data_IF_706830114104
#
_entry.id   IF_706830114104
#
_cell.length_a   1.000
_cell.length_b   1.000
_cell.length_c   1.000
_cell.angle_alpha   90.00
_cell.angle_beta   90.00
_cell.angle_gamma   90.00
#
_symmetry.space_group_name_H-M   'P 1'
#
loop_
_entity.id
_entity.type
_entity.pdbx_description
1 polymer ?
#
# COMPACT_ATOMS: atom_id res chain seq x y z
N UNK A 1 -47.14 -11.76 -5.37
CA UNK A 1 -45.94 -10.33 -4.97
C UNK A 1 -45.11 -10.78 -3.91
N UNK A 2 -45.25 -11.52 -3.31
CA UNK A 2 -44.11 -11.78 -2.24
C UNK A 2 -43.62 -13.03 -2.55
N UNK A 3 -43.48 -13.61 -3.36
CA UNK A 3 -42.32 -14.41 -4.37
C UNK A 3 -42.28 -14.04 -5.57
N UNK A 4 -42.07 -13.08 -5.60
CA UNK A 4 -41.82 -12.05 -6.99
C UNK A 4 -40.93 -10.65 -6.26
N UNK A 5 -40.65 -10.30 -5.36
CA UNK A 5 -39.83 -9.43 -4.47
C UNK A 5 -38.94 -10.62 -3.63
N UNK A 6 -39.34 -12.06 -3.00
CA UNK A 6 -38.23 -12.72 -2.60
C UNK A 6 -36.70 -12.75 -3.93
N UNK A 7 -37.45 -13.60 -5.13
CA UNK A 7 -36.53 -13.47 -6.33
C UNK A 7 -35.64 -12.42 -6.73
N UNK A 8 -36.52 -11.29 -6.89
CA UNK A 8 -35.40 -10.16 -7.17
C UNK A 8 -34.53 -9.84 -6.13
N UNK A 9 -34.88 -9.87 -4.79
CA UNK A 9 -33.93 -9.55 -3.95
C UNK A 9 -32.68 -10.89 -3.56
N UNK A 10 -33.20 -12.05 -4.34
CA UNK A 10 -32.51 -12.49 -4.49
C UNK A 10 -31.11 -12.24 -5.45
N UNK A 11 -31.61 -12.41 -6.50
CA UNK A 11 -31.03 -11.66 -7.78
C UNK A 11 -29.72 -10.75 -7.30
N UNK A 12 -30.61 -9.70 -7.06
CA UNK A 12 -29.64 -8.68 -6.16
C UNK A 12 -28.21 -8.83 -5.15
N UNK A 13 -28.66 -9.91 -4.30
CA UNK A 13 -27.63 -10.55 -3.36
C UNK A 13 -26.91 -10.94 -3.87
N UNK A 14 -26.99 -12.48 -4.97
CA UNK A 14 -26.21 -13.02 -5.96
C UNK A 14 -25.56 -12.11 -6.45
N UNK A 15 -26.11 -11.06 -7.12
CA UNK A 15 -25.15 -10.31 -7.98
C UNK A 15 -23.68 -9.59 -6.95
N UNK A 16 -25.00 -9.04 -5.66
CA UNK A 16 -23.26 -8.78 -4.82
C UNK A 16 -22.64 -9.56 -4.49
N UNK A 17 -22.47 -10.58 -4.16
CA UNK A 17 -21.35 -11.98 -3.88
C UNK A 17 -20.39 -11.92 -5.10
N UNK A 18 -19.13 -11.92 -4.18
CA UNK A 18 -18.09 -11.98 -5.06
C UNK A 18 -18.16 -13.53 -6.24
N UNK A 19 -18.14 -12.96 -7.13
CA UNK A 19 -17.93 -14.04 -8.27
C UNK A 19 -17.51 -15.85 -8.05
N UNK A 20 -16.54 -15.49 -6.72
CA UNK A 20 -15.88 -16.87 -6.37
C UNK A 20 -17.12 -17.53 -5.18
N UNK A 21 -17.87 -17.29 -4.67
CA UNK A 21 -18.61 -17.66 -3.97
C UNK A 21 -19.94 -18.11 -5.21
N UNK A 22 -19.78 -17.73 -6.37
CA UNK A 22 -20.94 -18.33 -7.56
C UNK A 22 -20.98 -19.92 -7.51
N UNK A 23 -19.96 -20.31 -7.70
CA UNK A 23 -19.51 -22.00 -7.67
C UNK A 23 -18.81 -22.67 -6.22
N UNK A 24 -19.09 -21.63 -5.15
CA UNK A 24 -18.83 -22.34 -3.41
C UNK A 24 -20.06 -23.37 -3.31
N UNK A 25 -19.61 -24.30 -2.65
CA UNK A 25 -20.41 -25.42 -1.55
C UNK A 25 -21.41 -24.66 -0.95
N UNK A 26 -22.04 -25.33 -0.23
CA UNK A 26 -22.98 -24.46 1.07
C UNK A 26 -22.48 -24.32 2.17
N UNK A 27 -21.85 -25.07 2.56
CA UNK A 27 -20.92 -24.95 3.80
C UNK A 27 -19.47 -23.72 3.80
N UNK A 28 -18.92 -23.52 2.45
CA UNK A 28 -18.09 -22.43 2.12
C UNK A 28 -18.95 -20.84 2.38
N UNK A 29 -20.50 -20.60 1.49
CA UNK A 29 -21.18 -19.48 1.78
C UNK A 29 -21.45 -19.47 3.01
N UNK A 30 -21.86 -20.41 3.84
CA UNK A 30 -22.30 -20.12 5.57
C UNK A 30 -20.51 -19.38 5.84
N UNK A 31 -19.78 -20.50 6.05
CA UNK A 31 -18.57 -20.09 6.90
C UNK A 31 -17.80 -18.54 6.31
N UNK A 32 -17.93 -18.10 4.95
CA UNK A 32 -17.99 -16.69 4.62
C UNK A 32 -18.63 -15.68 5.19
N UNK A 33 -20.14 -16.10 5.17
CA UNK A 33 -20.94 -15.12 5.76
C UNK A 33 -20.61 -14.69 7.23
N UNK A 34 -20.11 -16.36 7.91
CA UNK A 34 -19.93 -15.92 9.18
C UNK A 34 -18.57 -15.02 9.54
N UNK A 35 -17.77 -14.74 8.60
CA UNK A 35 -16.60 -13.47 8.55
C UNK A 35 -17.15 -12.28 8.11
N UNK A 36 -18.64 -12.67 7.26
CA UNK A 36 -18.59 -11.01 7.16
C UNK A 36 -19.42 -10.34 8.27
N UNK A 37 -20.63 -11.02 8.99
CA UNK A 37 -20.81 -11.08 10.34
C UNK A 37 -20.01 -10.26 11.26
N UNK A 38 -18.83 -10.91 11.19
CA UNK A 38 -17.69 -11.05 12.26
C UNK A 38 -17.27 -9.32 11.84
N UNK A 39 -16.85 -9.28 10.52
CA UNK A 39 -16.68 -7.59 9.78
C UNK A 39 -17.54 -7.05 10.57
N UNK A 40 -19.10 -7.17 10.20
CA UNK A 40 -19.98 -6.08 10.53
C UNK A 40 -20.27 -5.42 11.81
N UNK A 41 -19.92 -6.64 12.69
CA UNK A 41 -19.77 -6.37 14.12
C UNK A 41 -19.15 -5.71 14.69
N UNK A 42 -18.03 -5.65 14.22
CA UNK A 42 -16.63 -4.58 14.56
C UNK A 42 -16.59 -3.14 13.70
N UNK A 43 -17.91 -3.34 13.10
CA UNK A 43 -17.55 -1.59 12.80
C UNK A 43 -18.48 -1.11 13.57
N UNK A 44 -18.29 0.12 13.90
CA UNK A 44 -19.26 0.99 15.32
C UNK A 44 -19.15 2.02 14.43
N UNK A 45 -20.60 2.86 14.59
CA UNK A 45 -20.92 4.37 13.57
C UNK A 45 -20.46 4.09 12.05
N UNK A 46 -20.39 3.26 11.41
CA UNK A 46 -19.94 3.29 10.20
C UNK A 46 -18.60 3.48 9.79
N UNK A 47 -17.90 3.35 11.07
CA UNK A 47 -16.35 3.94 11.07
C UNK A 47 -15.57 2.65 10.53
N UNK A 48 -14.38 2.91 10.11
CA UNK A 48 -13.13 2.19 9.82
C UNK A 48 -12.12 2.88 10.46
N UNK A 49 -11.06 2.02 10.91
CA UNK A 49 -10.20 2.52 11.66
C UNK A 49 -9.16 3.76 11.21
N UNK A 50 -9.74 4.22 9.64
CA UNK A 50 -9.13 5.45 8.61
C UNK A 50 -9.83 6.14 8.82
N UNK A 51 -11.16 6.53 9.30
CA UNK A 51 -12.52 7.07 9.29
C UNK A 51 -11.56 8.36 9.59
N UNK A 52 -12.37 9.73 8.41
CA UNK A 52 -12.30 10.71 8.46
C UNK A 52 -10.33 11.27 8.23
N UNK A 53 -9.79 10.03 7.81
CA UNK A 53 -8.63 10.58 6.82
C UNK A 53 -8.91 9.86 5.17
N UNK A 54 -9.25 11.47 4.61
CA UNK A 54 -9.06 11.27 2.98
C UNK A 54 -7.72 10.93 2.38
N UNK A 55 -7.98 10.24 1.61
CA UNK A 55 -6.76 10.05 0.53
C UNK A 55 -6.07 10.81 0.22
N UNK A 56 -4.66 11.22 -0.42
CA UNK A 56 -4.03 11.86 -0.42
C UNK A 56 -4.10 12.56 -1.75
N UNK A 57 -5.05 12.24 -2.19
CA UNK A 57 -5.13 12.76 -4.20
C UNK A 57 -6.44 13.18 -3.52
N UNK A 58 -7.61 13.29 -3.08
CA UNK A 58 -8.66 14.20 -2.51
C UNK A 58 -7.89 15.05 -1.46
N UNK A 59 -6.96 14.74 -0.76
CA UNK A 59 -6.37 15.57 0.50
C UNK A 59 -5.49 16.89 -0.50
N UNK A 60 -4.99 16.47 -2.00
CA UNK A 60 -4.15 17.27 -2.84
C UNK A 60 -5.49 18.29 -3.48
N UNK A 61 -6.33 17.63 -3.72
CA UNK A 61 -7.71 18.62 -4.91
C UNK A 61 -7.79 19.54 -3.70
N UNK A 62 -8.33 18.97 -2.30
CA UNK A 62 -9.20 20.06 -1.61
C UNK A 62 -8.08 21.30 -0.84
N UNK A 63 -6.55 21.08 -1.15
CA UNK A 63 -5.74 21.96 -0.65
C UNK A 63 -5.43 22.90 -1.27
N UNK A 64 -5.42 22.56 -3.02
CA UNK A 64 -5.36 22.95 -3.97
C UNK A 64 -6.93 24.27 -4.53
N UNK A 65 -7.92 23.55 -4.50
CA UNK A 65 -9.31 24.31 -4.40
C UNK A 65 -9.30 25.55 -3.89
N UNK A 66 -8.41 25.17 -2.13
CA UNK A 66 -8.86 26.32 -1.17
C UNK A 66 -7.83 27.39 -1.37
N UNK A 67 -6.82 27.22 -1.86
CA UNK A 67 -5.60 27.88 -2.23
C UNK A 67 -5.72 28.71 -3.93
N UNK A 68 -6.30 28.12 -4.52
CA UNK A 68 -6.55 28.59 -5.84
C UNK A 68 -7.60 29.66 -5.63
N UNK A 69 -9.36 29.71 -4.81
CA UNK A 69 -10.26 30.46 -4.52
C UNK A 69 -9.48 31.47 -3.90
N UNK A 70 -7.92 31.38 -3.18
CA UNK A 70 -7.69 32.94 -2.40
C UNK A 70 -6.76 33.68 -3.46
N UNK A 71 -6.33 32.94 -4.24
CA UNK A 71 -5.27 33.58 -5.26
C UNK A 71 -6.07 34.40 -6.33
N UNK A 72 -7.45 33.73 -6.70
CA UNK A 72 -7.85 33.90 -7.49
C UNK A 72 -9.52 34.09 -7.29
N UNK A 73 -10.04 34.77 -6.53
CA UNK A 73 -11.54 35.19 -6.02
C UNK A 73 -12.52 35.63 -7.17
N UNK A 74 -11.97 35.82 -7.85
CA UNK A 74 -13.30 36.16 -9.48
C UNK A 74 -13.55 35.30 -10.40
N UNK A 75 -12.52 33.69 -10.42
CA UNK A 75 -12.53 32.83 -10.91
C UNK A 75 -12.28 31.24 -10.48
N UNK A 76 -13.13 30.47 -10.70
CA UNK A 76 -13.13 29.32 -10.03
C UNK A 76 -12.49 28.14 -11.24
N UNK A 77 -11.38 27.63 -10.42
CA UNK A 77 -10.61 26.61 -11.55
C UNK A 77 -10.63 25.77 -10.76
N UNK A 78 -10.97 24.37 -11.36
CA UNK A 78 -10.86 23.17 -11.13
C UNK A 78 -9.65 22.60 -11.30
N UNK A 79 -8.75 22.11 -10.06
CA UNK A 79 -7.48 21.31 -10.52
C UNK A 79 -6.89 20.71 -11.94
N UNK A 80 -8.21 19.37 -11.44
CA UNK A 80 -8.37 18.35 -12.31
C UNK A 80 -8.72 18.37 -13.57
N UNK A 81 -9.35 20.16 -13.75
CA UNK A 81 -9.36 20.08 -15.28
C UNK A 81 -8.33 21.23 -16.09
N UNK A 82 -6.84 21.41 -14.91
CA UNK A 82 -5.79 22.11 -15.32
C UNK A 82 -4.81 20.93 -15.55
N UNK A 83 -4.26 20.98 -17.12
CA UNK A 83 -3.06 20.05 -17.23
C UNK A 83 -1.92 20.80 -17.52
N UNK A 84 -1.00 20.24 -16.39
CA UNK A 84 0.49 20.94 -16.92
C UNK A 84 1.13 19.73 -17.53
N UNK A 85 1.69 20.50 -18.08
CA UNK A 85 2.93 19.91 -19.60
C UNK A 85 4.25 20.39 -19.25
N UNK A 86 5.04 19.57 -18.78
CA UNK A 86 6.27 19.39 -18.43
C UNK A 86 7.15 19.32 -19.62
N UNK A 87 8.06 20.24 -20.34
CA UNK A 87 9.14 19.96 -21.09
C UNK A 87 10.28 19.86 -20.83
N UNK A 88 11.13 18.56 -20.81
CA UNK A 88 12.86 18.18 -20.17
C UNK A 88 13.39 18.21 -21.42
N UNK A 89 14.56 19.25 -20.91
CA UNK A 89 15.86 18.70 -22.73
C UNK A 89 16.74 18.62 -21.73
N UNK A 90 17.01 16.83 -22.13
CA UNK A 90 17.80 16.41 -21.75
C UNK A 90 19.34 16.14 -22.39
N UNK A 91 20.49 16.53 -22.12
CA UNK A 91 21.54 16.90 -23.26
C UNK A 91 22.45 15.45 -22.48
N UNK A 92 22.71 14.93 -23.58
CA UNK A 92 23.56 13.75 -23.44
C UNK A 92 25.07 13.61 -22.33
N UNK A 93 25.17 12.96 -22.03
CA UNK A 93 25.93 12.91 -20.98
C UNK A 93 27.56 12.46 -21.82
N UNK A 94 28.38 13.38 -21.70
CA UNK A 94 29.81 13.67 -22.23
C UNK A 94 30.70 12.77 -22.41
N UNK A 95 30.39 11.77 -23.49
CA UNK A 95 31.37 11.10 -23.83
C UNK A 95 31.46 11.30 -25.08
N UNK A 96 32.21 11.48 -26.01
CA UNK A 96 32.70 12.32 -27.13
C UNK A 96 31.84 11.52 -28.66
N UNK A 97 31.40 10.59 -28.76
CA UNK A 97 30.94 9.65 -30.00
C UNK A 97 29.37 10.26 -29.41
N UNK A 98 28.72 10.77 -28.37
CA UNK A 98 26.91 11.36 -28.14
C UNK A 98 26.90 12.32 -28.82
N UNK A 99 27.39 12.60 -28.49
CA UNK A 99 27.01 14.98 -28.36
C UNK A 99 26.50 15.17 -30.42
N UNK A 100 26.74 14.75 -30.94
CA UNK A 100 26.05 14.73 -32.21
C UNK A 100 24.81 14.38 -32.67
N UNK A 101 24.26 13.20 -31.42
CA UNK A 101 22.69 13.45 -31.37
C UNK A 101 21.71 14.09 -30.92
N UNK A 102 22.18 15.31 -30.86
CA UNK A 102 20.53 16.22 -30.00
C UNK A 102 20.67 16.25 -28.82
N UNK A 103 19.69 17.14 -28.32
CA UNK A 103 19.11 17.17 -27.28
C UNK A 103 18.31 16.55 -27.35
N UNK A 104 17.60 15.51 -26.54
CA UNK A 104 16.35 14.75 -26.68
C UNK A 104 15.47 16.08 -25.56
N UNK A 105 13.92 15.79 -26.35
CA UNK A 105 13.04 16.89 -25.53
C UNK A 105 12.18 15.36 -25.30
N UNK A 106 11.80 15.37 -23.76
CA UNK A 106 10.38 14.70 -23.79
C UNK A 106 9.44 15.89 -23.34
N UNK A 107 8.10 15.36 -23.21
CA UNK A 107 7.03 16.07 -22.81
C UNK A 107 6.25 15.10 -21.88
N UNK A 108 5.36 15.23 -20.86
CA UNK A 108 4.50 14.89 -19.99
C UNK A 108 3.65 15.95 -19.61
N UNK A 109 2.26 14.91 -19.63
CA UNK A 109 1.42 16.05 -19.40
C UNK A 109 0.42 15.43 -18.18
N UNK A 110 0.14 16.01 -17.14
CA UNK A 110 -0.36 15.46 -16.17
C UNK A 110 -1.81 16.49 -15.39
N UNK A 111 -2.60 16.08 -14.88
CA UNK A 111 -3.91 17.00 -14.14
C UNK A 111 -2.82 17.58 -12.92
N UNK A 112 -2.86 19.67 -12.36
CA UNK A 112 -2.46 19.68 -11.79
C UNK A 112 -2.14 19.74 -10.33
N UNK A 113 -3.65 18.50 -9.95
CA UNK A 113 -3.78 17.82 -8.88
C UNK A 113 -2.44 17.00 -8.64
N UNK A 114 -2.06 15.91 -9.76
CA UNK A 114 -1.14 14.98 -10.20
C UNK A 114 0.42 15.81 -10.07
N UNK A 115 0.50 17.04 -10.62
CA UNK A 115 1.78 17.77 -10.71
C UNK A 115 2.05 18.12 -9.09
N UNK A 116 1.06 19.19 -8.20
CA UNK A 116 1.29 19.44 -7.40
C UNK A 116 2.00 18.07 -6.28
N UNK A 117 1.11 16.87 -6.48
CA UNK A 117 1.46 15.59 -5.45
C UNK A 117 2.85 14.99 -6.18
N UNK A 118 3.38 15.23 -6.97
CA UNK A 118 4.22 13.97 -7.51
C UNK A 118 5.66 14.60 -8.37
N UNK A 119 5.26 15.89 -8.73
CA UNK A 119 6.22 16.66 -9.73
C UNK A 119 7.17 17.50 -8.18
N UNK A 120 7.40 17.95 -7.27
CA UNK A 120 8.55 18.49 -6.66
C UNK A 120 9.73 17.92 -7.25
N UNK A 121 10.22 16.82 -7.73
CA UNK A 121 11.64 16.80 -8.29
C UNK A 121 11.42 17.62 -9.62
N UNK A 122 10.23 17.98 -10.48
CA UNK A 122 10.57 18.23 -11.89
C UNK A 122 10.24 19.52 -11.27
N UNK A 123 10.11 20.41 -10.63
CA UNK A 123 9.89 21.83 -10.41
C UNK A 123 11.29 22.80 -11.48
N UNK A 124 12.22 22.05 -12.21
CA UNK A 124 12.65 22.60 -12.70
C UNK A 124 12.70 22.32 -14.07
N UNK A 125 11.91 21.81 -14.81
CA UNK A 125 11.53 21.98 -15.73
C UNK A 125 10.67 22.83 -16.99
N UNK A 126 10.37 23.38 -18.08
CA UNK A 126 9.70 24.39 -18.38
C UNK A 126 8.09 23.85 -18.02
N UNK A 127 7.70 24.73 -18.21
CA UNK A 127 6.17 24.12 -17.81
C UNK A 127 5.12 25.03 -18.47
N UNK A 128 4.31 24.38 -19.15
CA UNK A 128 3.28 25.28 -19.78
C UNK A 128 1.89 24.34 -19.74
N UNK A 129 0.59 25.30 -19.69
CA UNK A 129 -0.86 24.58 -19.60
C UNK A 129 -1.84 25.12 -20.09
N UNK A 130 -2.67 23.81 -19.90
CA UNK A 130 -4.08 23.74 -21.12
C UNK A 130 -5.35 23.48 -19.93
N UNK A 131 -6.45 24.14 -20.36
CA UNK A 131 -7.45 23.61 -19.65
C UNK A 131 -8.34 22.85 -20.44
N UNK A 132 -9.20 22.21 -19.94
CA UNK A 132 -9.93 21.28 -20.66
C UNK A 132 -11.61 22.06 -19.86
N UNK A 133 -12.62 22.38 -21.14
CA UNK A 133 -13.62 22.98 -21.57
C UNK A 133 -13.54 24.59 -21.91
N UNK A 134 -14.67 25.46 -21.45
CA UNK A 134 -14.66 26.50 -21.46
C UNK A 134 -14.34 27.40 -20.77
N UNK A 135 -12.86 27.26 -19.91
CA UNK A 135 -12.77 28.20 -18.77
C UNK A 135 -11.43 28.82 -19.09
N UNK A 136 -11.21 30.26 -19.33
CA UNK A 136 -10.11 30.27 -19.46
C UNK A 136 -9.27 30.41 -18.53
N UNK A 137 -7.56 30.64 -18.70
CA UNK A 137 -6.80 30.51 -17.80
C UNK A 137 -6.94 31.91 -16.90
N UNK A 138 -6.34 31.72 -15.55
CA UNK A 138 -6.50 33.56 -14.58
C UNK A 138 -5.57 33.97 -14.99
N UNK A 139 -4.95 35.85 -15.11
CA UNK A 139 -4.31 36.19 -15.79
C UNK A 139 -3.28 35.98 -14.22
N UNK A 140 -1.81 35.96 -14.55
CA UNK A 140 -1.00 35.51 -13.45
C UNK A 140 -1.11 33.96 -13.35
N UNK A 141 -1.64 33.00 -13.68
CA UNK A 141 -1.82 31.44 -13.83
C UNK A 141 -0.47 31.19 -14.63
N UNK A 142 1.27 31.33 -14.20
CA UNK A 142 2.13 30.48 -15.07
C UNK A 142 2.92 29.90 -14.58
N UNK A 143 4.05 29.56 -14.76
CA UNK A 143 4.96 28.69 -14.53
C UNK A 143 5.81 29.42 -13.68
N UNK A 144 6.25 30.51 -12.65
CA UNK A 144 6.10 30.63 -11.86
C UNK A 144 5.49 30.84 -10.59
N UNK A 145 3.94 30.64 -10.64
CA UNK A 145 3.13 31.03 -10.16
C UNK A 145 2.83 29.43 -9.49
N UNK A 146 2.74 28.30 -10.34
CA UNK A 146 2.63 26.86 -10.13
C UNK A 146 3.62 26.48 -9.64
N UNK A 147 5.02 26.88 -9.62
CA UNK A 147 5.98 26.46 -8.73
C UNK A 147 6.54 26.77 -7.65
N UNK A 148 5.92 28.04 -7.13
CA UNK A 148 5.59 28.16 -6.03
C UNK A 148 4.03 28.38 -5.30
N UNK A 149 3.08 27.55 -5.80
CA UNK A 149 2.06 27.10 -5.62
C UNK A 149 2.66 25.83 -4.93
N UNK A 150 3.11 24.86 -5.45
CA UNK A 150 3.69 23.38 -5.12
C UNK A 150 4.37 23.62 -4.10
N UNK A 151 5.41 24.62 -4.18
CA UNK A 151 5.92 24.22 -2.83
C UNK A 151 5.58 25.04 -1.59
N UNK A 152 4.42 25.99 -1.68
CA UNK A 152 3.65 26.28 -0.74
C UNK A 152 2.50 25.48 0.29
N UNK A 153 2.39 25.07 -1.01
CA UNK A 153 0.83 23.72 -0.40
C UNK A 153 2.27 22.33 0.28
N UNK A 154 2.72 22.18 -0.18
CA UNK A 154 3.97 21.09 0.48
C UNK A 154 3.11 19.66 0.86
N UNK A 155 2.14 18.97 -0.13
CA UNK A 155 1.62 18.09 0.02
C UNK A 155 2.07 17.09 1.10
N UNK A 156 2.91 16.64 0.49
CA UNK A 156 3.40 15.64 1.52
C UNK A 156 4.14 15.90 2.72
N UNK A 157 4.38 17.33 3.11
CA UNK A 157 4.99 17.29 4.59
C UNK A 157 2.97 17.60 5.36
N UNK A 158 2.42 18.57 5.00
CA UNK A 158 1.10 18.57 5.56
C UNK A 158 0.22 17.17 5.39
N UNK A 159 0.35 16.67 4.23
CA UNK A 159 -0.34 14.98 4.64
C UNK A 159 0.09 14.31 5.53
N UNK A 160 1.56 13.78 5.71
CA UNK A 160 2.53 13.32 6.85
C UNK A 160 1.90 13.70 8.36
N UNK A 161 2.24 15.39 8.35
CA UNK A 161 1.85 15.94 9.95
C UNK A 161 0.59 15.76 10.14
N UNK A 162 -0.49 15.01 9.15
CA UNK A 162 -2.20 15.21 9.43
C UNK A 162 -1.79 13.33 9.44
N UNK A 163 -1.59 12.56 9.39
CA UNK A 163 -1.20 11.26 9.54
C UNK A 163 -1.21 11.12 10.85
N UNK A 164 0.75 11.65 11.40
CA UNK A 164 1.25 11.59 12.56
C UNK A 164 0.16 12.37 13.59
N UNK A 165 -0.57 13.20 13.34
CA UNK A 165 -1.67 14.08 14.17
C UNK A 165 -2.68 12.71 14.75
N UNK A 166 -3.33 12.26 13.47
CA UNK A 166 -4.39 11.24 13.14
C UNK A 166 -4.13 10.14 14.57
N UNK A 167 -3.24 9.61 13.51
CA UNK A 167 -2.67 7.99 13.98
C UNK A 167 -1.34 7.69 15.50
N UNK A 168 -0.86 8.54 15.54
CA UNK A 168 0.09 8.88 16.61
C UNK A 168 -0.22 9.48 17.80
N UNK A 169 0.36 11.05 17.42
CA UNK A 169 0.39 11.67 18.10
C UNK A 169 -0.96 12.18 19.05
N UNK A 170 -2.27 12.65 18.45
CA UNK A 170 -3.52 12.46 19.61
C UNK A 170 -3.95 10.99 19.95
N UNK A 171 -3.75 11.13 21.41
CA UNK A 171 -3.70 9.72 22.12
C UNK A 171 -5.26 9.37 22.02
N UNK A 172 -6.48 9.87 22.16
CA UNK A 172 -7.72 9.87 21.74
C UNK A 172 -7.80 9.30 20.68
N UNK A 173 -7.78 9.92 19.40
CA UNK A 173 -7.58 9.54 18.10
C UNK A 173 -7.17 8.13 18.12
N UNK A 174 -5.66 7.86 18.31
CA UNK A 174 -4.75 6.94 18.25
C UNK A 174 -5.25 5.39 18.95
N UNK A 175 -6.09 6.10 20.18
CA UNK A 175 -6.28 4.59 21.11
C UNK A 175 -7.67 4.12 20.40
N UNK A 176 -8.34 5.37 19.73
CA UNK A 176 -9.53 4.62 19.09
C UNK A 176 -9.42 3.95 17.83
N UNK A 177 -8.51 4.56 17.46
CA UNK A 177 -7.92 3.79 15.85
C UNK A 177 -7.54 2.61 15.71
N UNK A 178 -6.74 2.40 17.33
CA UNK A 178 -5.71 1.50 17.12
C UNK A 178 -7.14 -0.21 17.90
N UNK A 179 -7.68 0.10 19.08
CA UNK A 179 -9.42 -0.52 19.09
C UNK A 179 -9.84 -0.83 17.87
N UNK A 180 -10.13 -0.18 16.68
CA UNK A 180 -10.94 -0.76 15.82
C UNK A 180 -9.82 -1.10 14.57
N UNK A 181 -8.38 -1.10 14.65
CA UNK A 181 -7.81 -1.65 13.87
C UNK A 181 -7.92 -3.23 14.07
N UNK A 182 -7.69 -3.35 15.91
CA UNK A 182 -7.69 -4.50 16.12
C UNK A 182 -9.01 -5.65 16.01
N UNK A 183 -10.19 -4.86 15.88
CA UNK A 183 -11.25 -5.26 16.06
C UNK A 183 -11.76 -6.13 14.77
N UNK A 184 -11.07 -5.04 13.30
CA UNK A 184 -11.90 -4.90 12.14
C UNK A 184 -10.57 -5.70 11.15
N UNK A 185 -9.37 -5.71 11.57
CA UNK A 185 -8.19 -6.26 11.08
C UNK A 185 -8.64 -7.86 10.75
N UNK A 186 -8.56 -8.84 12.01
CA UNK A 186 -8.71 -9.91 11.68
C UNK A 186 -9.54 -10.22 10.69
N UNK A 187 -10.92 -9.90 10.70
CA UNK A 187 -12.04 -10.37 9.57
C UNK A 187 -11.97 -9.70 8.36
N UNK A 188 -11.03 -8.63 7.98
CA UNK A 188 -10.57 -8.22 6.68
C UNK A 188 -10.04 -9.41 6.41
N UNK A 189 -8.93 -9.64 6.94
CA UNK A 189 -7.36 -10.30 6.33
C UNK A 189 -8.43 -12.21 6.35
N UNK A 190 -8.92 -12.07 7.10
CA UNK A 190 -10.14 -14.16 6.99
C UNK A 190 -10.74 -14.08 5.82
N UNK A 191 -11.61 -12.73 5.26
CA UNK A 191 -11.83 -12.43 4.33
C UNK A 191 -11.34 -12.85 2.46
N UNK A 192 -10.45 -12.20 2.77
CA UNK A 192 -9.20 -11.92 2.17
C UNK A 192 -8.67 -13.53 1.36
N UNK A 193 -8.19 -13.91 2.60
CA UNK A 193 -7.78 -15.54 2.88
C UNK A 193 -8.66 -16.89 2.41
N UNK A 194 -10.36 -16.24 2.49
CA UNK A 194 -11.04 -17.26 2.53
C UNK A 194 -11.13 -17.40 0.75
N UNK A 195 -10.90 -15.45 0.53
CA UNK A 195 -11.22 -15.75 -1.25
C UNK A 195 -10.29 -16.28 -1.89
N UNK A 196 -8.72 -15.97 -1.79
CA UNK A 196 -8.19 -16.93 -2.19
C UNK A 196 -8.14 -18.51 -2.20
N UNK A 197 -8.22 -18.81 -1.14
CA UNK A 197 -9.08 -20.29 -1.17
C UNK A 197 -9.81 -20.60 -1.97
N UNK A 198 -10.93 -19.73 -2.10
CA UNK A 198 -11.63 -20.22 -2.99
C UNK A 198 -11.78 -20.16 -4.28
N UNK A 199 -10.53 -19.43 -4.64
CA UNK A 199 -9.96 -19.07 -6.36
C UNK A 199 -8.58 -20.49 -6.89
N UNK A 200 -8.34 -21.07 -4.81
CA UNK A 200 -7.36 -22.00 -5.01
C UNK A 200 -5.79 -21.66 -5.01
N UNK A 201 -5.68 -19.99 -4.85
CA UNK A 201 -4.71 -19.64 -4.87
C UNK A 201 -3.84 -20.44 -3.35
N UNK A 202 -4.61 -19.72 -2.69
CA UNK A 202 -4.56 -20.32 -1.01
C UNK A 202 -4.82 -22.11 -1.01
N UNK A 203 -3.96 -22.95 -0.45
CA UNK A 203 -4.31 -24.20 0.29
C UNK A 203 -5.20 -23.71 1.51
N UNK A 204 -6.25 -24.94 1.96
CA UNK A 204 -6.89 -25.18 2.85
C UNK A 204 -6.03 -24.90 3.87
N UNK A 205 -5.02 -25.55 3.96
CA UNK A 205 -3.85 -25.97 5.61
C UNK A 205 -3.45 -24.23 5.73
N UNK A 206 -2.61 -23.59 4.88
CA UNK A 206 -2.62 -22.03 4.73
C UNK A 206 -3.90 -21.28 5.17
N UNK A 207 -4.74 -21.52 4.91
CA UNK A 207 -5.99 -20.49 5.14
C UNK A 207 -6.20 -21.17 6.52
N UNK A 208 -6.22 -21.99 6.86
CA UNK A 208 -6.60 -23.13 8.72
C UNK A 208 -5.58 -22.07 9.29
N UNK A 209 -4.32 -22.44 9.16
CA UNK A 209 -3.03 -21.33 10.11
C UNK A 209 -3.47 -20.37 9.59
N UNK A 210 -4.07 -19.15 9.24
CA UNK A 210 -4.45 -17.91 9.04
C UNK A 210 -5.63 -17.55 9.96
N UNK A 211 -6.46 -18.78 10.17
CA UNK A 211 -7.93 -18.37 10.70
C UNK A 211 -7.51 -18.91 12.11
N UNK A 212 -6.49 -19.86 12.46
CA UNK A 212 -5.61 -20.13 13.67
C UNK A 212 -5.35 -19.40 14.58
N UNK A 213 -4.04 -18.24 13.79
CA UNK A 213 -3.20 -17.13 14.61
C UNK A 213 -4.47 -15.86 14.62
N UNK A 214 -4.77 -15.55 13.45
CA UNK A 214 -5.98 -14.99 13.74
C UNK A 214 -7.47 -14.62 14.62
N UNK A 215 -7.82 -15.84 15.05
CA UNK A 215 -9.01 -15.95 16.02
C UNK A 215 -8.29 -16.51 17.85
N UNK A 216 -6.77 -16.36 17.33
CA UNK A 216 -6.12 -16.98 18.89
C UNK A 216 -5.03 -15.54 18.66
N UNK A 217 -4.90 -14.54 18.96
CA UNK A 217 -3.80 -13.86 18.74
C UNK A 217 -2.96 -13.78 19.93
N UNK A 218 -3.02 -14.17 21.08
CA UNK A 218 -2.24 -14.58 21.96
C UNK A 218 -1.04 -15.85 21.79
N UNK A 219 -0.23 -15.41 21.33
CA UNK A 219 0.86 -17.01 20.81
C UNK A 219 1.34 -17.30 21.98
N UNK A 220 1.40 -16.92 23.32
CA UNK A 220 1.77 -18.22 24.36
C UNK A 220 0.26 -19.12 24.90
N UNK A 221 -0.41 -18.25 24.81
CA UNK A 221 -1.87 -19.34 25.01
C UNK A 221 -2.38 -20.08 23.85
N UNK A 222 -2.33 -19.48 22.58
CA UNK A 222 -2.63 -20.05 21.35
C UNK A 222 -2.82 -21.82 21.52
N UNK A 223 -3.81 -22.43 21.37
CA UNK A 223 -3.81 -23.90 20.80
C UNK A 223 -2.82 -24.74 20.43
N UNK A 224 -2.17 -25.88 20.33
CA UNK A 224 -1.47 -26.42 19.07
C UNK A 224 -2.62 -26.17 17.94
N UNK A 225 -2.12 -26.63 16.86
CA UNK A 225 -2.75 -26.73 15.53
C UNK A 225 -2.30 -27.90 14.77
N UNK A 226 -2.64 -29.39 14.87
CA UNK A 226 -2.39 -30.59 14.30
C UNK A 226 -0.87 -30.77 15.31
N UNK A 227 -1.08 -30.39 16.60
CA UNK A 227 -0.33 -31.16 17.29
C UNK A 227 1.53 -29.73 17.27
N UNK A 228 1.42 -28.88 16.47
CA UNK A 228 2.20 -27.99 16.48
C UNK A 228 2.01 -26.89 16.28
N UNK A 229 2.95 -25.81 16.88
CA UNK A 229 2.62 -24.41 17.14
C UNK A 229 2.45 -23.66 15.91
N UNK A 230 1.59 -22.85 15.64
CA UNK A 230 1.93 -21.89 14.49
C UNK A 230 1.90 -20.53 14.89
N UNK A 231 3.24 -19.82 14.60
CA UNK A 231 3.54 -18.47 14.65
C UNK A 231 3.22 -17.50 13.46
N UNK A 232 2.30 -16.38 13.92
CA UNK A 232 3.00 -15.05 12.84
C UNK A 232 3.70 -14.17 13.51
N UNK A 233 4.72 -13.88 12.91
CA UNK A 233 6.11 -13.25 13.12
C UNK A 233 6.24 -12.04 12.02
N UNK A 234 6.68 -10.79 12.51
CA UNK A 234 7.43 -9.79 11.82
C UNK A 234 8.17 -10.21 11.16
N UNK A 235 8.79 -10.28 9.45
CA UNK A 235 10.02 -10.48 8.66
C UNK A 235 11.20 -9.49 9.04
N UNK A 236 12.37 -10.37 9.39
CA UNK A 236 13.61 -9.48 9.52
C UNK A 236 14.63 -9.76 8.90
N UNK A 237 15.28 -9.39 8.28
CA UNK A 237 16.44 -9.63 7.44
C UNK A 237 17.85 -9.19 8.12
N UNK A 238 18.93 -10.52 7.95
CA UNK A 238 20.05 -10.01 8.32
C UNK A 238 21.16 -9.96 7.59
N UNK A 239 22.06 -9.18 7.68
CA UNK A 239 23.00 -8.67 6.47
C UNK A 239 24.55 -9.83 6.63
N UNK A 240 24.57 -10.12 7.87
CA UNK A 240 25.36 -11.41 8.14
C UNK A 240 24.81 -12.01 9.91
N UNK A 241 25.21 -13.38 10.01
CA UNK A 241 25.04 -13.80 11.32
C UNK A 241 25.36 -12.95 12.67
N UNK A 242 25.90 -11.96 13.08
CA UNK A 242 26.01 -11.34 14.10
C UNK A 242 25.12 -9.98 13.28
N UNK A 243 24.97 -10.00 12.41
CA UNK A 243 24.18 -8.86 12.59
C UNK A 243 22.81 -8.29 13.32
N UNK A 244 22.10 -7.29 13.67
CA UNK A 244 21.20 -6.89 14.51
C UNK A 244 20.29 -6.88 13.01
N UNK A 245 18.71 -7.72 13.37
CA UNK A 245 17.72 -7.85 11.97
C UNK A 245 17.15 -6.78 11.65
N UNK A 246 17.18 -6.17 10.49
CA UNK A 246 16.48 -5.25 9.57
C UNK A 246 14.97 -5.74 9.34
N UNK A 247 14.61 -4.94 10.39
CA UNK A 247 12.57 -5.27 10.06
C UNK A 247 12.10 -4.98 8.94
N UNK A 248 11.45 -5.44 8.06
CA UNK A 248 10.73 -5.35 7.06
C UNK A 248 9.32 -4.84 7.35
N UNK A 249 8.81 -3.41 7.43
CA UNK A 249 7.94 -2.94 7.71
C UNK A 249 6.53 -3.78 7.36
N UNK A 250 5.33 -3.91 8.21
CA UNK A 250 4.41 -4.67 7.40
C UNK A 250 4.70 -5.72 6.66
N UNK A 251 5.40 -6.65 6.67
CA UNK A 251 5.21 -7.72 5.86
C UNK A 251 5.85 -9.03 7.27
N UNK A 252 4.96 -10.00 7.49
CA UNK A 252 4.31 -10.91 8.34
C UNK A 252 4.37 -12.66 7.77
N UNK A 253 5.56 -13.42 8.43
CA UNK A 253 5.56 -14.06 8.11
C UNK A 253 4.20 -15.78 9.35
N UNK A 254 3.60 -16.11 8.53
CA UNK A 254 2.66 -17.17 9.27
C UNK A 254 2.75 -18.65 8.82
N UNK A 255 3.16 -19.43 10.17
CA UNK A 255 3.39 -21.02 9.34
C UNK A 255 4.02 -21.74 10.93
N UNK A 256 3.93 -22.65 10.70
CA UNK A 256 5.01 -23.84 12.13
C UNK A 256 6.15 -22.86 12.20
N UNK A 257 6.34 -23.25 13.47
CA UNK A 257 7.81 -23.46 14.53
C UNK A 257 8.75 -23.72 13.10
N UNK A 258 9.78 -23.37 13.45
CA UNK A 258 11.28 -23.63 12.24
C UNK A 258 11.34 -25.27 12.44
N UNK A 259 10.71 -25.93 13.48
CA UNK A 259 11.06 -27.53 13.49
C UNK A 259 9.95 -28.39 13.04
N UNK A 260 8.94 -27.93 12.67
CA UNK A 260 7.75 -28.43 11.86
C UNK A 260 7.60 -27.91 10.50
N UNK A 261 7.04 -29.19 9.76
CA UNK A 261 6.69 -29.09 8.35
C UNK A 261 5.59 -28.44 7.92
N UNK A 262 5.50 -27.73 7.09
CA UNK A 262 4.09 -27.13 6.32
C UNK A 262 4.81 -26.00 5.54
N UNK A 263 3.28 -25.22 4.99
CA UNK A 263 3.25 -23.91 4.49
C UNK A 263 3.71 -22.63 5.02
N UNK A 264 4.70 -22.03 4.51
CA UNK A 264 4.87 -20.42 5.13
C UNK A 264 3.93 -19.70 4.34
N UNK A 265 3.25 -18.93 4.70
CA UNK A 265 2.37 -18.00 4.28
C UNK A 265 2.54 -16.66 4.52
N UNK A 266 3.43 -15.92 3.92
CA UNK A 266 3.68 -14.45 3.95
C UNK A 266 2.60 -12.89 3.62
N UNK A 267 2.23 -12.44 4.96
CA UNK A 267 1.21 -11.87 4.67
C UNK A 267 1.54 -10.35 4.17
N UNK A 268 1.19 -9.26 3.31
CA UNK A 268 2.11 -8.02 3.14
C UNK A 268 0.90 -7.05 3.36
N UNK A 269 0.98 -6.21 4.11
CA UNK A 269 0.45 -5.18 4.84
C UNK A 269 -0.33 -3.93 3.78
N UNK A 270 -1.23 -3.54 3.31
CA UNK A 270 -1.62 -2.59 2.32
C UNK A 270 -1.07 -2.65 0.93
N UNK A 271 -0.52 -3.70 0.74
CA UNK A 271 0.29 -3.90 -0.40
C UNK A 271 -0.70 -3.49 -1.51
N UNK A 272 -0.22 -3.06 -3.10
CA UNK A 272 -1.23 -2.81 -4.60
C UNK A 272 -1.19 -4.36 -4.86
N UNK A 273 -0.29 -4.83 -4.86
CA UNK A 273 0.07 -6.44 -6.05
C UNK A 273 -0.88 -7.20 -5.22
N UNK A 274 -0.82 -7.95 -3.81
CA UNK A 274 -1.10 -8.99 -3.39
C UNK A 274 -1.35 -8.54 -1.73
N UNK A 275 -1.67 -9.56 -1.06
CA UNK A 275 -2.00 -8.97 0.77
C UNK A 275 -1.54 -10.50 1.13
N UNK A 276 -1.70 -11.66 0.51
CA UNK A 276 -1.05 -12.57 1.17
C UNK A 276 -0.61 -13.92 0.29
N UNK A 277 0.46 -14.56 0.20
CA UNK A 277 1.21 -15.74 -0.60
C UNK A 277 1.95 -16.94 0.15
N UNK A 278 1.45 -18.08 -0.68
CA UNK A 278 2.14 -19.58 -0.22
C UNK A 278 3.28 -19.45 -0.26
N UNK A 279 3.91 -20.15 0.24
CA UNK A 279 5.21 -20.47 -0.08
C UNK A 279 4.70 -22.30 0.78
N UNK A 280 5.33 -23.34 -0.43
CA UNK A 280 5.71 -24.70 0.23
C UNK A 280 6.52 -24.93 1.39
N UNK A 281 7.54 -23.89 1.85
CA UNK A 281 8.16 -23.66 3.29
C UNK A 281 9.63 -22.60 2.82
N UNK A 282 9.69 -22.39 4.24
CA UNK A 282 10.90 -21.15 4.05
C UNK A 282 11.68 -21.35 3.20
N UNK A 283 12.40 -22.75 2.96
CA UNK A 283 13.42 -22.28 1.75
C UNK A 283 13.28 -22.04 0.61
N UNK A 284 12.19 -21.96 0.32
CA UNK A 284 11.44 -22.01 -1.46
C UNK A 284 11.12 -19.98 -1.00
N UNK A 285 10.69 -19.47 0.07
CA UNK A 285 10.59 -17.86 0.20
C UNK A 285 11.99 -17.66 0.41
N UNK A 286 12.80 -17.98 1.02
CA UNK A 286 14.16 -17.46 1.15
C UNK A 286 14.65 -17.29 -0.91
N UNK A 287 14.83 -18.39 -1.28
CA UNK A 287 14.76 -18.57 -2.49
C UNK A 287 14.33 -17.39 -3.89
N UNK A 288 12.81 -17.34 -3.07
CA UNK A 288 12.08 -16.25 -4.20
C UNK A 288 12.98 -14.59 -4.12
N UNK A 289 13.14 -14.34 -2.29
CA UNK A 289 13.77 -12.96 -2.19
C UNK A 289 14.90 -13.53 -2.97
N UNK A 290 15.63 -13.70 -3.50
CA UNK A 290 17.33 -13.90 -3.65
C UNK A 290 17.02 -13.75 -5.11
N UNK A 291 15.76 -14.19 -6.10
CA UNK A 291 15.96 -14.17 -7.08
C UNK A 291 14.49 -13.75 -7.80
N UNK A 292 13.84 -12.84 -7.32
CA UNK A 292 12.53 -12.15 -7.95
C UNK A 292 12.69 -10.99 -7.56
N UNK A 293 13.10 -9.98 -8.66
CA UNK A 293 13.09 -8.66 -8.43
C UNK A 293 12.39 -7.65 -7.67
N UNK A 294 10.85 -8.06 -8.56
CA UNK A 294 9.79 -7.70 -8.20
C UNK A 294 9.58 -7.66 -6.28
N UNK A 295 9.77 -8.83 -5.49
CA UNK A 295 9.72 -8.97 -4.51
C UNK A 295 10.82 -8.26 -3.43
N UNK A 296 11.97 -8.24 -4.09
CA UNK A 296 12.91 -7.36 -3.61
C UNK A 296 12.69 -5.97 -3.97
N UNK A 297 11.57 -5.76 -4.67
CA UNK A 297 11.75 -4.04 -4.69
C UNK A 297 10.85 -3.54 -3.64
N UNK A 298 9.84 -5.03 -3.82
CA UNK A 298 8.74 -4.60 -2.57
C UNK A 298 9.55 -4.91 -1.03
N UNK A 299 10.12 -5.83 -0.83
CA UNK A 299 11.09 -5.30 0.44
C UNK A 299 11.51 -4.27 1.00
N UNK A 300 12.51 -4.10 -0.34
CA UNK A 300 13.07 -2.84 -0.67
C UNK A 300 12.66 -1.84 0.40
N UNK A 301 10.93 -1.55 -0.40
CA UNK A 301 10.39 -0.02 -0.31
C UNK A 301 9.80 0.37 1.54
N UNK A 302 9.97 -1.10 2.51
CA UNK A 302 9.42 -1.91 3.35
C UNK A 302 10.49 -1.44 4.35
N UNK A 303 12.02 -1.33 4.32
CA UNK A 303 13.14 -0.80 4.69
C UNK A 303 13.04 0.20 5.12
N UNK A 304 14.37 0.93 6.19
CA UNK A 304 14.41 2.06 6.04
C UNK A 304 15.51 2.61 5.01
N UNK A 305 15.14 3.97 4.64
CA UNK A 305 16.42 4.66 3.77
C UNK A 305 17.72 4.07 3.74
N UNK A 306 18.67 3.73 4.68
CA UNK A 306 20.12 3.25 4.76
C UNK A 306 19.87 1.74 4.83
N UNK A 307 19.06 1.18 5.08
CA UNK A 307 19.59 -0.11 5.04
C UNK A 307 18.96 -0.84 3.82
N UNK A 308 17.81 -0.14 2.56
CA UNK A 308 18.14 -0.34 1.42
C UNK A 308 19.33 -0.46 0.62
N UNK A 309 20.52 0.33 1.23
CA UNK A 309 21.65 0.21 0.62
C UNK A 309 22.54 -0.95 0.62
N UNK A 310 22.20 -1.70 1.50
CA UNK A 310 22.70 -3.08 2.26
C UNK A 310 22.45 -4.31 1.09
N UNK A 311 20.96 -4.01 1.01
CA UNK A 311 20.59 -5.40 0.31
C UNK A 311 19.91 -5.26 -1.27
N UNK A 312 20.11 -3.84 -1.75
CA UNK A 312 19.53 -3.27 -3.15
C UNK A 312 20.66 -3.97 -4.13
N UNK A 313 20.67 -3.89 -5.50
CA UNK A 313 21.53 -4.38 -6.20
C UNK A 313 22.60 -5.81 -6.18
N UNK A 314 21.35 -6.25 -5.41
CA UNK A 314 21.68 -8.01 -5.30
C UNK A 314 22.65 -8.54 -4.12
N UNK A 315 22.38 -7.26 -3.65
CA UNK A 315 22.37 -6.84 -2.05
C UNK A 315 21.55 -8.33 -0.95
N UNK A 316 20.67 -9.30 -1.60
CA UNK A 316 19.86 -9.92 -1.03
C UNK A 316 20.48 -11.06 -0.79
N UNK A 317 21.38 -11.34 -1.54
CA UNK A 317 21.81 -12.24 -2.02
C UNK A 317 23.82 -12.46 -1.79
N UNK A 318 23.97 -11.43 -1.91
CA UNK A 318 25.31 -10.56 -1.33
C UNK A 318 25.33 -9.55 -0.86
N UNK A 319 24.76 -9.29 0.66
CA UNK A 319 24.62 -8.29 1.36
C UNK A 319 26.07 -7.05 1.50
N UNK A 320 25.38 -5.92 0.56
CA UNK A 320 26.53 -4.66 0.85
C UNK A 320 27.23 -3.81 2.37
N UNK A 321 27.85 -5.15 2.83
CA UNK A 321 28.73 -4.71 3.91
C UNK A 321 29.84 -4.05 4.21
N UNK A 322 29.87 -2.76 4.05
CA UNK A 322 30.95 -2.42 4.40
C UNK A 322 32.07 -2.22 5.62
N UNK A 323 32.73 -3.49 5.81
CA UNK A 323 33.72 -3.61 6.78
C UNK A 323 34.52 -2.58 7.36
N UNK A 324 33.79 -2.01 8.73
CA UNK A 324 34.34 -0.82 8.70
C UNK A 324 35.19 -1.22 10.17
N UNK A 325 36.53 -1.76 10.22
CA UNK A 325 37.51 -1.24 11.35
C UNK A 325 37.33 -1.28 12.46
N UNK A 326 37.79 -3.08 12.85
CA UNK A 326 38.57 -3.05 13.94
C UNK A 326 40.07 -2.49 13.77
N UNK A 327 39.74 -2.05 14.93
CA UNK A 327 41.14 -1.44 15.33
C UNK A 327 41.11 -0.57 16.43
N UNK A 328 41.05 -2.04 18.08
CA UNK A 328 41.77 -1.25 19.31
C UNK A 328 42.87 -2.02 19.11
#
# INVERSE_FOLDING_TARGET
MASLLLQADTVLFESALPEVLAHATMKEKYDYSRILQRYRNAVVDDHDYLHGIVDIDEYTVKALKKQLALDFPMQSLDPEAVNVIITQTSSPGWSGEIASLGSAVSSTSQTLSAYALRGFGQLTGHLTFSVSGKVSMPNGFNERYVKSLVRKLNVGEEYRTLLENKLIVNAEESSGRFKLFCAQLPPQMLEIAFRDKLKGVLSEKAYCYLEHVLNMPDAMARELFEGHRIVMRPLAIRSSPDAVPDEVSGVYLVGPDAKAAGPLIVVVMYSREYSIKEYPDEASFIADIINREVLQNQLLGRLKPWQRKIYANGGFKEPHINYGGGKN
#
